data_IF_933685781582
#
_entry.id   IF_933685781582
#
_cell.length_a   1.000
_cell.length_b   1.000
_cell.length_c   1.000
_cell.angle_alpha   90.00
_cell.angle_beta   90.00
_cell.angle_gamma   90.00
#
_symmetry.space_group_name_H-M   'P 1'
#
loop_
_entity.id
_entity.type
_entity.pdbx_description
1 polymer ?
#
# COMPACT_ATOMS: atom_id res chain seq x y z
N UNK A 1 24.94 21.93 12.99
CA UNK A 1 23.65 20.81 12.93
C UNK A 1 22.40 21.43 14.00
N UNK A 2 21.57 22.52 13.57
CA UNK A 2 20.59 22.98 14.00
C UNK A 2 19.42 21.76 14.31
N UNK A 3 19.34 21.38 15.42
CA UNK A 3 18.31 20.12 15.45
C UNK A 3 16.49 21.03 14.79
N UNK A 4 16.25 20.32 13.55
CA UNK A 4 15.27 20.63 13.09
C UNK A 4 13.69 20.36 14.29
N UNK A 5 12.70 21.29 14.39
CA UNK A 5 11.36 20.80 15.19
C UNK A 5 10.96 19.96 14.63
N UNK A 6 11.03 19.12 13.39
CA UNK A 6 10.29 18.45 12.69
C UNK A 6 11.19 16.93 12.70
N UNK A 7 11.52 16.55 13.40
CA UNK A 7 12.33 15.52 13.16
C UNK A 7 11.68 14.33 14.76
N UNK A 8 10.96 13.20 13.26
CA UNK A 8 10.50 12.39 14.63
C UNK A 8 11.39 11.27 15.04
N UNK A 9 10.82 10.34 15.84
CA UNK A 9 11.28 9.09 15.96
C UNK A 9 11.21 7.87 14.65
N UNK A 10 11.74 7.66 14.08
CA UNK A 10 11.38 6.65 12.47
C UNK A 10 12.20 7.62 11.72
N UNK A 11 12.39 8.71 11.92
CA UNK A 11 13.08 9.66 10.34
C UNK A 11 14.30 9.41 10.11
N UNK A 12 13.87 8.57 8.55
CA UNK A 12 15.65 8.13 8.18
C UNK A 12 16.42 9.31 7.36
N UNK A 13 17.20 9.44 7.71
CA UNK A 13 18.18 10.53 6.84
C UNK A 13 19.44 9.21 6.39
N UNK A 14 19.16 9.55 4.63
CA UNK A 14 20.31 8.76 4.11
C UNK A 14 21.88 10.38 4.11
N UNK A 15 22.64 9.23 4.61
CA UNK A 15 24.03 9.23 4.75
C UNK A 15 24.92 8.91 3.87
N UNK A 16 25.49 9.91 3.36
CA UNK A 16 26.42 9.83 2.37
C UNK A 16 28.33 10.05 2.83
N UNK A 17 28.72 8.99 3.35
CA UNK A 17 29.94 8.61 3.59
C UNK A 17 30.92 8.71 2.37
N UNK A 18 32.05 9.81 2.35
CA UNK A 18 33.24 10.17 1.41
C UNK A 18 34.24 9.50 2.11
N UNK A 19 34.68 8.26 1.33
CA UNK A 19 36.07 7.34 2.21
C UNK A 19 37.23 7.65 1.15
N UNK A 20 38.26 8.80 1.51
CA UNK A 20 38.87 9.11 0.42
C UNK A 20 40.32 8.49 1.20
N UNK A 21 41.77 7.80 0.46
CA UNK A 21 42.77 7.45 1.18
C UNK A 21 43.78 8.39 0.51
N UNK A 22 45.27 9.24 0.76
CA UNK A 22 46.29 9.75 0.14
C UNK A 22 46.69 8.93 -1.03
N UNK A 23 46.75 7.81 -0.95
CA UNK A 23 46.89 6.41 -2.33
C UNK A 23 46.13 6.72 -3.50
N UNK A 24 44.56 7.15 -3.15
CA UNK A 24 43.88 7.47 -4.74
C UNK A 24 42.00 6.24 -4.02
N UNK A 25 42.18 6.11 -3.03
CA UNK A 25 41.11 5.32 -2.83
C UNK A 25 40.18 6.22 -2.94
N UNK A 26 38.83 6.22 -3.37
CA UNK A 26 37.92 7.16 -3.29
C UNK A 26 36.54 5.96 -3.33
N UNK A 27 35.52 5.94 -2.46
CA UNK A 27 34.44 5.39 -2.53
C UNK A 27 33.47 6.39 -1.67
N UNK A 28 31.98 6.13 -2.00
CA UNK A 28 30.83 6.78 -1.39
C UNK A 28 30.30 5.05 -0.88
N UNK A 29 29.35 5.60 -0.05
CA UNK A 29 28.46 4.82 0.93
C UNK A 29 27.20 5.28 1.57
N UNK A 30 26.60 5.21 0.59
CA UNK A 30 25.12 5.71 1.52
C UNK A 30 24.65 4.57 2.55
N UNK A 31 24.05 5.12 3.35
CA UNK A 31 23.36 4.22 4.69
C UNK A 31 22.24 5.35 5.45
N UNK A 32 21.30 4.52 5.63
CA UNK A 32 20.09 5.17 6.51
C UNK A 32 20.64 5.45 7.78
N UNK A 33 20.90 6.27 8.43
CA UNK A 33 20.55 6.84 10.07
C UNK A 33 18.94 7.08 10.36
N UNK A 34 18.86 6.31 11.57
CA UNK A 34 17.49 6.71 12.09
C UNK A 34 17.71 7.06 13.27
N UNK A 35 16.84 8.14 13.51
CA UNK A 35 16.57 9.23 14.83
C UNK A 35 15.84 8.35 15.57
N UNK A 36 16.51 8.60 16.93
CA UNK A 36 15.40 7.97 18.07
C UNK A 36 15.78 6.36 18.08
N UNK A 37 14.48 5.35 19.18
CA UNK A 37 14.74 4.05 18.92
C UNK A 37 13.28 4.31 17.83
N UNK A 38 13.64 3.66 17.28
CA UNK A 38 12.06 3.28 16.27
C UNK A 38 11.42 1.89 16.69
N UNK A 39 10.27 2.45 17.16
CA UNK A 39 8.82 1.55 17.74
C UNK A 39 7.82 1.22 16.62
N UNK A 40 7.19 0.10 16.89
CA UNK A 40 5.60 -0.08 15.97
C UNK A 40 4.41 1.05 16.70
N UNK A 41 4.82 2.04 17.25
CA UNK A 41 4.01 3.06 17.44
C UNK A 41 4.91 4.69 17.27
N UNK A 42 6.06 4.62 16.26
CA UNK A 42 6.36 5.31 15.71
C UNK A 42 5.94 5.66 13.86
N UNK A 43 5.24 6.60 13.38
CA UNK A 43 5.38 6.05 11.73
C UNK A 43 6.19 5.79 10.99
N UNK A 44 5.98 5.09 9.86
CA UNK A 44 7.44 4.25 8.90
C UNK A 44 7.40 5.58 8.26
N UNK A 45 8.28 6.11 7.87
CA UNK A 45 9.21 7.25 6.88
C UNK A 45 10.21 8.19 7.28
N UNK A 46 9.81 9.12 6.79
CA UNK A 46 10.07 9.38 4.89
C UNK A 46 10.88 8.43 4.11
N UNK A 47 10.03 7.89 2.98
CA UNK A 47 10.86 7.77 1.95
C UNK A 47 12.01 8.32 1.42
N UNK A 48 12.68 8.05 0.28
CA UNK A 48 13.55 9.49 -0.40
C UNK A 48 12.44 10.51 -1.31
N UNK A 49 11.19 10.39 -1.47
CA UNK A 49 10.63 11.45 -1.51
C UNK A 49 10.30 12.34 -0.76
N UNK A 50 9.46 11.70 0.19
CA UNK A 50 8.79 12.11 0.90
C UNK A 50 7.60 11.65 2.09
N UNK A 51 6.91 9.87 1.65
CA UNK A 51 6.13 9.69 1.78
C UNK A 51 6.15 9.03 3.60
N UNK A 52 4.95 9.50 4.35
CA UNK A 52 5.18 8.63 5.56
C UNK A 52 4.27 7.61 5.75
N UNK A 53 3.59 6.70 6.75
CA UNK A 53 2.65 6.13 6.47
C UNK A 53 2.18 6.00 8.29
N UNK A 54 1.35 6.53 8.42
CA UNK A 54 0.74 6.16 9.89
C UNK A 54 -0.15 5.53 10.22
N UNK A 55 0.11 4.50 11.38
CA UNK A 55 -0.66 3.44 11.53
C UNK A 55 -1.73 3.90 12.71
N UNK A 56 -2.50 2.68 12.88
CA UNK A 56 -3.49 3.25 14.27
C UNK A 56 -2.52 3.07 16.00
N UNK A 57 -1.26 2.55 15.78
CA UNK A 57 -0.47 2.13 16.66
C UNK A 57 0.17 3.55 17.29
N UNK A 58 0.11 4.40 16.17
CA UNK A 58 0.90 5.72 16.18
C UNK A 58 0.35 6.93 17.19
N UNK A 59 0.03 6.33 18.49
CA UNK A 59 -1.19 7.17 18.92
C UNK A 59 -0.56 8.88 19.42
N UNK A 60 0.56 8.97 19.51
CA UNK A 60 1.61 10.18 20.22
C UNK A 60 1.66 11.06 18.65
N UNK A 61 1.11 10.75 17.65
CA UNK A 61 1.15 11.83 16.26
C UNK A 61 -0.42 12.08 16.02
N UNK A 62 -0.29 13.67 15.97
CA UNK A 62 -2.25 13.95 14.87
C UNK A 62 -2.11 13.60 14.02
N UNK A 63 -1.68 12.96 13.32
CA UNK A 63 -1.60 11.91 11.89
C UNK A 63 -2.20 10.68 12.14
N UNK A 64 -2.09 10.38 13.08
CA UNK A 64 -2.52 8.40 13.12
C UNK A 64 -3.91 8.47 12.82
N UNK A 65 -4.26 7.74 12.24
CA UNK A 65 -5.88 7.45 11.84
C UNK A 65 -6.82 6.81 12.21
N UNK A 66 -7.70 7.26 12.83
CA UNK A 66 -8.82 6.60 13.45
C UNK A 66 -9.21 5.70 12.61
N UNK A 67 -10.05 4.50 13.02
CA UNK A 67 -10.40 3.53 11.87
C UNK A 67 -12.01 4.04 11.97
N UNK A 68 -12.23 4.58 10.72
CA UNK A 68 -14.06 4.38 10.15
C UNK A 68 -14.33 4.11 9.14
N UNK A 69 -15.03 2.94 9.26
CA UNK A 69 -15.27 2.27 7.66
C UNK A 69 -16.47 2.66 6.92
N UNK A 70 -15.96 3.17 5.59
CA UNK A 70 -17.16 3.89 4.83
C UNK A 70 -17.73 2.56 4.13
N UNK A 71 -18.84 1.83 4.63
CA UNK A 71 -19.45 0.54 3.45
C UNK A 71 -19.79 1.04 2.16
N UNK A 72 -19.42 0.77 1.55
CA UNK A 72 -19.79 0.85 0.03
C UNK A 72 -20.30 -0.55 -1.19
N UNK A 73 -20.23 -1.48 -0.10
CA UNK A 73 -20.85 -2.55 -1.05
C UNK A 73 -22.69 -2.58 -0.54
N UNK A 74 -23.41 -2.36 -2.15
CA UNK A 74 -24.77 -2.70 -2.07
C UNK A 74 -25.70 -3.92 -1.11
N UNK A 75 -24.56 -4.78 -1.11
CA UNK A 75 -25.39 -5.87 -0.37
C UNK A 75 -25.63 -5.90 1.39
N UNK A 76 -24.16 -4.61 1.65
CA UNK A 76 -24.27 -4.39 2.89
C UNK A 76 -24.88 -2.72 3.51
N UNK A 77 -25.32 -2.20 2.35
CA UNK A 77 -26.06 -1.23 2.46
C UNK A 77 -25.63 0.37 2.29
N UNK A 78 -24.22 -0.18 1.37
CA UNK A 78 -23.54 0.81 0.62
C UNK A 78 -23.82 1.70 -0.75
N UNK A 79 -23.49 2.71 -1.05
CA UNK A 79 -23.60 3.02 -2.56
C UNK A 79 -22.62 2.84 -3.47
N UNK A 80 -21.97 2.50 -3.32
CA UNK A 80 -20.92 1.99 -4.18
C UNK A 80 -21.34 0.85 -5.52
N UNK A 81 -20.49 1.12 -6.57
CA UNK A 81 -20.79 0.36 -8.25
C UNK A 81 -19.52 -0.83 -8.18
N UNK A 82 -20.08 -1.91 -8.63
CA UNK A 82 -19.16 -3.20 -8.85
C UNK A 82 -18.27 -2.91 -10.00
N UNK A 83 -17.36 -3.44 -9.88
CA UNK A 83 -16.33 -3.07 -11.53
C UNK A 83 -16.61 -4.99 -11.89
N UNK A 84 -17.18 -5.71 -11.16
CA UNK A 84 -17.42 -6.86 -12.15
C UNK A 84 -15.95 -7.56 -12.32
N UNK A 85 -14.94 -7.73 -11.50
CA UNK A 85 -13.99 -8.44 -11.46
C UNK A 85 -14.41 -9.48 -11.20
N UNK A 86 -13.48 -10.76 -11.83
CA UNK A 86 -13.36 -12.02 -11.68
C UNK A 86 -12.43 -12.90 -12.12
N UNK A 87 -12.04 -13.29 -10.34
CA UNK A 87 -10.36 -13.95 -10.08
C UNK A 87 -10.91 -15.02 -9.28
N UNK A 88 -10.18 -16.04 -10.16
CA UNK A 88 -10.35 -17.70 -9.62
C UNK A 88 -9.24 -17.97 -8.40
N UNK A 89 -7.91 -17.26 -8.58
CA UNK A 89 -6.55 -17.58 -7.78
C UNK A 89 -5.85 -18.18 -8.86
N UNK A 90 -4.87 -18.73 -8.17
CA UNK A 90 -3.47 -19.43 -8.68
C UNK A 90 -3.13 -19.10 -10.20
N UNK A 91 -3.40 -17.52 -10.35
CA UNK A 91 -3.09 -16.66 -11.74
C UNK A 91 -3.93 -17.27 -12.60
N UNK A 92 -4.86 -17.71 -12.52
CA UNK A 92 -6.17 -18.19 -13.52
C UNK A 92 -6.92 -16.79 -13.79
N UNK A 93 -6.08 -15.89 -14.87
CA UNK A 93 -6.86 -14.44 -14.75
C UNK A 93 -7.68 -14.73 -15.75
N UNK A 94 -8.89 -13.52 -15.63
CA UNK A 94 -9.77 -13.22 -16.37
C UNK A 94 -10.58 -12.28 -16.49
N UNK A 95 -10.80 -11.20 -15.90
CA UNK A 95 -11.16 -10.23 -15.73
C UNK A 95 -10.93 -9.24 -14.43
N UNK A 96 -9.26 -9.47 -14.07
CA UNK A 96 -8.74 -9.26 -12.52
C UNK A 96 -8.30 -7.83 -12.78
N UNK A 97 -8.11 -7.15 -13.48
CA UNK A 97 -8.37 -5.54 -13.38
C UNK A 97 -9.24 -4.58 -14.01
N UNK A 98 -9.03 -4.01 -13.73
CA UNK A 98 -10.01 -2.70 -14.34
C UNK A 98 -9.66 -1.68 -14.38
N UNK A 99 -9.75 -0.59 -15.47
CA UNK A 99 -9.36 0.83 -15.40
C UNK A 99 -10.42 1.75 -14.77
N UNK A 100 -10.50 3.15 -13.89
CA UNK A 100 -11.24 3.43 -13.62
C UNK A 100 -10.74 5.08 -13.70
N UNK A 101 -11.70 5.75 -14.03
CA UNK A 101 -11.56 7.46 -14.06
C UNK A 101 -11.27 8.44 -12.76
N UNK A 102 -10.75 8.83 -12.46
CA UNK A 102 -10.58 9.35 -11.30
C UNK A 102 -12.04 10.55 -11.03
N UNK A 103 -12.52 10.85 -9.76
CA UNK A 103 -13.50 12.00 -9.79
C UNK A 103 -12.65 13.46 -10.45
N UNK A 104 -11.53 12.89 -9.55
CA UNK A 104 -10.41 14.28 -9.58
C UNK A 104 -9.06 13.86 -9.79
N UNK A 105 -7.99 14.86 -10.26
CA UNK A 105 -6.62 14.53 -10.39
C UNK A 105 -5.82 14.37 -8.80
N UNK A 106 -5.54 13.09 -8.89
CA UNK A 106 -4.76 12.91 -7.70
C UNK A 106 -3.47 12.83 -8.23
N UNK A 107 -2.37 13.77 -7.03
CA UNK A 107 -0.93 13.60 -7.45
C UNK A 107 -0.44 12.51 -6.18
N UNK A 108 0.53 11.43 -7.19
CA UNK A 108 1.29 10.46 -6.68
C UNK A 108 2.99 10.69 -6.67
N UNK A 109 3.57 10.88 -5.87
CA UNK A 109 5.14 10.78 -6.16
C UNK A 109 5.10 11.92 -6.92
N UNK A 110 4.70 13.08 -6.92
CA UNK A 110 5.04 14.09 -7.84
C UNK A 110 4.48 14.13 -9.52
N UNK A 111 3.90 13.18 -9.75
CA UNK A 111 3.06 12.90 -11.03
C UNK A 111 1.75 13.26 -10.84
N UNK A 112 0.40 13.38 -11.76
CA UNK A 112 -0.68 13.74 -11.47
C UNK A 112 -1.29 12.58 -12.22
N UNK A 113 -2.49 11.76 -12.23
CA UNK A 113 -3.16 10.61 -12.83
C UNK A 113 -4.48 11.85 -12.31
N UNK A 114 -5.16 11.11 -13.62
CA UNK A 114 -6.92 11.02 -14.10
C UNK A 114 -7.14 9.52 -14.07
N UNK A 115 -6.15 8.72 -14.01
CA UNK A 115 -7.03 7.01 -14.19
C UNK A 115 -6.37 6.28 -12.69
N UNK A 116 -6.55 5.15 -12.37
CA UNK A 116 -5.99 4.18 -11.51
C UNK A 116 -6.86 2.99 -12.60
N UNK A 117 -6.16 1.85 -12.14
CA UNK A 117 -5.93 0.54 -12.79
C UNK A 117 -6.22 -0.28 -11.35
N UNK A 118 -7.30 -0.78 -11.08
CA UNK A 118 -7.57 -1.62 -10.00
C UNK A 118 -7.84 -2.97 -10.27
N UNK A 119 -6.96 -3.77 -9.01
CA UNK A 119 -6.83 -5.07 -9.74
C UNK A 119 -7.26 -6.12 -8.17
N UNK A 120 -8.22 -7.11 -8.52
CA UNK A 120 -8.86 -7.97 -7.49
C UNK A 120 -7.85 -8.42 -6.33
N UNK A 121 -6.54 -8.70 -6.92
CA UNK A 121 -5.59 -8.82 -5.89
C UNK A 121 -5.50 -7.88 -4.84
N UNK A 122 -5.88 -7.07 -4.88
CA UNK A 122 -5.64 -6.40 -3.60
C UNK A 122 -4.61 -4.67 -3.65
N UNK A 123 -4.55 -4.39 -5.21
CA UNK A 123 -4.07 -3.08 -4.96
C UNK A 123 -4.66 -2.73 -6.34
N UNK A 124 -3.95 -1.30 -6.41
CA UNK A 124 -4.41 -0.34 -7.31
C UNK A 124 -2.78 0.11 -8.11
N UNK A 125 -3.01 0.55 -9.39
CA UNK A 125 -1.72 1.17 -10.38
C UNK A 125 -2.13 2.66 -10.72
N UNK A 126 -1.36 3.58 -10.68
CA UNK A 126 -1.93 5.18 -11.08
C UNK A 126 -1.57 5.06 -12.85
N UNK A 127 -2.67 5.35 -13.14
CA UNK A 127 -2.34 5.41 -14.31
C UNK A 127 -2.90 4.08 -15.26
N UNK A 128 -3.19 3.62 -16.59
CA UNK A 128 -2.86 2.24 -17.01
C UNK A 128 -2.14 1.08 -16.68
N UNK A 129 -2.40 0.04 -16.47
CA UNK A 129 -1.41 -1.34 -16.28
C UNK A 129 -2.36 -2.61 -16.64
N UNK A 130 -1.55 -3.41 -17.52
CA UNK A 130 -1.90 -4.28 -17.86
C UNK A 130 -1.25 -5.51 -16.95
N UNK A 131 -0.87 -5.29 -15.49
CA UNK A 131 0.03 -6.22 -14.90
C UNK A 131 -1.72 -6.86 -13.72
N UNK A 132 -2.09 -7.99 -13.92
CA UNK A 132 -2.98 -8.60 -12.81
C UNK A 132 -2.22 -9.48 -11.90
N UNK A 133 -0.91 -9.06 -11.51
CA UNK A 133 -0.24 -10.05 -10.86
C UNK A 133 -0.75 -10.35 -9.17
N UNK A 134 -0.77 -11.94 -9.19
CA UNK A 134 -0.93 -12.08 -7.73
C UNK A 134 -0.03 -13.05 -7.16
N UNK A 135 0.88 -13.16 -7.73
CA UNK A 135 2.27 -13.34 -6.80
C UNK A 135 2.86 -11.93 -6.47
N UNK A 136 2.66 -11.48 -4.84
CA UNK A 136 3.11 -10.24 -4.30
C UNK A 136 4.88 -10.62 -3.52
N UNK A 137 5.45 -9.36 -3.43
CA UNK A 137 6.67 -9.23 -3.79
C UNK A 137 7.09 -8.20 -3.11
N UNK A 138 8.19 -7.78 -2.18
CA UNK A 138 9.46 -6.86 -1.92
C UNK A 138 8.49 -5.37 -2.54
N UNK A 139 8.63 -4.72 -1.32
CA UNK A 139 7.94 -3.14 -2.69
C UNK A 139 9.21 -2.71 -1.49
N UNK A 140 10.08 -1.22 -2.21
CA UNK A 140 9.48 -0.94 -3.83
C UNK A 140 10.87 -1.89 -4.37
N UNK A 141 9.85 -2.55 -5.53
CA UNK A 141 10.56 -3.38 -6.72
C UNK A 141 9.95 -3.87 -7.87
N UNK A 142 10.60 -4.39 -8.84
CA UNK A 142 10.22 -4.60 -9.84
C UNK A 142 9.00 -5.50 -10.33
N UNK A 143 8.61 -6.39 -9.18
CA UNK A 143 7.71 -7.19 -8.98
C UNK A 143 6.31 -7.04 -9.27
N UNK A 144 5.55 -6.20 -9.13
CA UNK A 144 4.61 -5.25 -9.25
C UNK A 144 4.79 -4.53 -10.33
N UNK A 145 3.13 -3.91 -10.63
CA UNK A 145 3.14 -2.86 -11.28
C UNK A 145 3.77 -1.39 -10.77
N UNK A 146 4.31 -0.56 -11.65
CA UNK A 146 4.61 1.03 -11.01
C UNK A 146 4.00 1.89 -12.08
N UNK A 147 3.49 3.18 -11.11
CA UNK A 147 3.64 3.05 -9.95
C UNK A 147 2.55 2.59 -9.17
N UNK A 148 2.02 2.15 -7.78
CA UNK A 148 1.76 0.95 -7.28
C UNK A 148 1.20 1.49 -5.83
N UNK A 149 0.21 1.28 -5.12
CA UNK A 149 -0.51 1.47 -3.77
C UNK A 149 -1.13 -0.56 -3.59
N UNK A 150 -0.08 -1.20 -2.87
CA UNK A 150 -0.20 -2.46 -2.52
C UNK A 150 -1.27 -1.91 -1.22
N UNK A 151 -2.18 -2.64 -1.34
CA UNK A 151 -3.66 -2.43 0.26
C UNK A 151 -3.60 -3.54 1.05
N UNK A 152 -3.51 -4.47 0.27
CA UNK A 152 -3.39 -6.26 0.61
C UNK A 152 -3.16 -6.97 -0.63
N UNK A 153 -1.67 -7.25 -1.05
CA UNK A 153 -1.36 -7.31 -2.27
C UNK A 153 -0.96 -9.19 -1.98
N UNK A 154 -2.17 -9.75 -2.46
CA UNK A 154 -2.20 -11.41 -2.21
C UNK A 154 -2.73 -11.91 -3.56
N UNK A 155 -2.47 -13.00 -3.98
CA UNK A 155 -3.78 -13.87 -4.80
C UNK A 155 -5.09 -14.21 -4.12
N UNK A 156 -5.90 -13.29 -4.51
CA UNK A 156 -7.43 -12.82 -3.93
C UNK A 156 -8.19 -13.62 -4.62
N UNK A 157 -9.44 -14.65 -4.37
CA UNK A 157 -10.54 -14.67 -5.17
C UNK A 157 -11.60 -13.61 -5.07
N UNK A 158 -12.60 -13.80 -5.78
CA UNK A 158 -13.74 -13.10 -5.53
C UNK A 158 -15.29 -14.31 -5.52
N UNK A 159 -14.74 -15.50 -4.90
CA UNK A 159 -15.23 -15.97 -4.91
C UNK A 159 -16.11 -15.81 -3.98
N UNK A 160 -17.68 -17.20 -2.99
CA UNK A 160 -18.24 -16.77 -2.36
C UNK A 160 -18.93 -15.56 -2.11
N UNK A 161 -19.24 -14.54 -2.64
CA UNK A 161 -19.71 -13.21 -3.24
C UNK A 161 -18.67 -12.20 -2.72
N UNK A 162 -17.61 -12.54 -2.67
CA UNK A 162 -16.45 -11.54 -3.19
C UNK A 162 -16.16 -10.42 -4.17
N UNK A 163 -16.25 -9.18 -4.01
CA UNK A 163 -16.33 -8.32 -5.14
C UNK A 163 -15.63 -7.31 -5.14
N UNK A 164 -15.34 -6.29 -5.88
CA UNK A 164 -14.48 -4.74 -5.88
C UNK A 164 -15.67 -3.88 -6.26
N UNK A 165 -15.55 -3.00 -5.54
CA UNK A 165 -16.30 -1.82 -5.50
C UNK A 165 -15.70 -0.35 -5.53
N UNK A 166 -16.08 0.67 -6.21
CA UNK A 166 -15.96 1.90 -6.19
C UNK A 166 -17.32 3.04 -5.82
N UNK A 167 -16.38 3.53 -5.27
CA UNK A 167 -17.68 5.13 -4.70
C UNK A 167 -16.25 6.23 -4.77
N UNK A 168 -17.62 7.12 -5.64
CA UNK A 168 -17.18 8.52 -6.19
C UNK A 168 -17.84 9.52 -4.66
N UNK A 169 -17.45 10.21 -3.94
CA UNK A 169 -18.11 11.33 -2.84
C UNK A 169 -19.12 12.26 -3.90
N UNK A 170 -20.41 12.25 -3.53
CA UNK A 170 -21.04 13.33 -4.74
C UNK A 170 -20.41 14.85 -4.67
N UNK A 171 -19.98 14.96 -3.14
CA UNK A 171 -19.52 16.32 -3.22
C UNK A 171 -17.73 16.78 -3.25
N UNK A 172 -17.23 15.35 -3.83
CA UNK A 172 -16.16 15.36 -4.22
C UNK A 172 -15.10 15.56 -2.96
N UNK A 173 -15.34 15.39 -2.07
CA UNK A 173 -14.18 15.03 -0.94
C UNK A 173 -12.82 13.83 -1.35
N UNK A 174 -13.74 12.64 -1.40
CA UNK A 174 -13.20 11.30 -1.51
C UNK A 174 -13.88 10.62 -2.56
N UNK A 175 -12.73 9.42 -2.97
CA UNK A 175 -12.86 8.04 -3.55
C UNK A 175 -12.60 6.86 -2.98
N UNK A 176 -13.11 6.05 -3.05
CA UNK A 176 -13.14 5.07 -2.26
C UNK A 176 -13.15 3.40 -3.60
N UNK A 177 -12.11 2.32 -2.77
CA UNK A 177 -12.16 1.62 -3.48
C UNK A 177 -11.99 0.14 -2.35
N UNK A 178 -13.54 -0.59 -2.55
CA UNK A 178 -13.59 -1.73 -1.15
C UNK A 178 -13.56 -3.02 -2.22
N UNK A 179 -12.46 -4.02 -1.69
CA UNK A 179 -12.31 -4.81 -1.48
C UNK A 179 -13.23 -5.72 -0.65
N UNK A 180 -14.59 -6.21 -0.95
CA UNK A 180 -15.50 -6.72 -0.25
C UNK A 180 -15.76 -8.16 0.10
N UNK A 181 -15.32 -8.81 1.07
CA UNK A 181 -15.86 -10.12 1.39
C UNK A 181 -14.78 -11.35 0.36
N UNK A 182 -13.68 -10.65 -0.31
CA UNK A 182 -12.87 -11.34 -0.50
C UNK A 182 -11.86 -12.47 -0.10
N UNK A 183 -11.55 -13.46 -0.53
CA UNK A 183 -10.69 -14.53 -0.14
C UNK A 183 -9.19 -14.84 -0.56
N UNK A 184 -8.09 -15.30 0.71
CA UNK A 184 -7.15 -15.65 -0.01
C UNK A 184 -7.18 -16.91 -0.57
N UNK A 185 -6.36 -17.06 -1.88
CA UNK A 185 -6.32 -18.66 -2.71
C UNK A 185 -6.47 -19.75 -1.85
N UNK A 186 -4.84 -19.66 -0.90
CA UNK A 186 -4.54 -20.68 -0.15
C UNK A 186 -5.38 -21.11 0.52
N UNK A 187 -6.00 -20.63 1.37
CA UNK A 187 -6.91 -20.76 2.72
C UNK A 187 -8.59 -20.47 2.45
N UNK A 188 -8.32 -19.46 1.82
CA UNK A 188 -10.12 -19.36 1.93
C UNK A 188 -10.47 -18.51 3.08
N UNK A 189 -9.29 -17.43 3.75
CA UNK A 189 -9.86 -16.96 4.54
C UNK A 189 -10.32 -15.77 3.72
N UNK A 190 -11.13 -15.08 5.09
CA UNK A 190 -11.86 -13.80 4.75
C UNK A 190 -11.33 -12.56 4.71
N UNK A 191 -11.39 -11.55 3.83
CA UNK A 191 -10.69 -10.01 3.99
C UNK A 191 -11.92 -9.61 3.26
N UNK A 192 -11.71 -8.27 4.30
CA UNK A 192 -12.39 -7.02 3.37
C UNK A 192 -11.92 -5.59 3.81
N UNK A 193 -11.50 -4.66 2.96
CA UNK A 193 -10.74 -3.23 3.30
C UNK A 193 -10.75 -2.90 1.98
N UNK A 194 -10.12 -1.90 1.97
CA UNK A 194 -10.78 -0.30 1.17
C UNK A 194 -9.52 0.69 1.10
N UNK A 195 -9.53 1.45 0.15
CA UNK A 195 -8.14 2.35 -0.15
C UNK A 195 -9.43 3.46 -0.49
N UNK A 196 -9.19 4.91 0.32
CA UNK A 196 -9.60 6.03 0.53
C UNK A 196 -8.77 6.86 -0.37
N UNK A 197 -8.89 7.79 -1.55
CA UNK A 197 -8.26 8.33 -1.90
C UNK A 197 -9.00 9.82 -1.46
N UNK A 198 -8.19 10.90 -0.91
CA UNK A 198 -9.01 12.42 -0.52
C UNK A 198 -8.34 12.97 -1.48
N UNK A 199 -9.51 14.27 -2.01
CA UNK A 199 -9.13 14.83 -2.56
C UNK A 199 -8.65 16.46 -1.90
N UNK A 200 -7.62 16.20 -1.61
CA UNK A 200 -6.96 16.69 -1.00
C UNK A 200 -5.49 16.48 -1.02
N UNK A 201 -4.24 17.62 -0.45
CA UNK A 201 -3.07 17.45 -0.53
C UNK A 201 -1.93 17.68 0.71
N UNK A 202 -1.15 16.99 0.99
CA UNK A 202 -0.06 16.85 2.36
C UNK A 202 0.72 17.95 1.75
N UNK A 203 1.74 18.72 2.55
CA UNK A 203 2.71 19.40 2.68
C UNK A 203 3.64 18.51 2.44
N UNK A 204 5.33 18.28 1.77
CA UNK A 204 5.77 19.98 1.28
C UNK A 204 5.55 19.71 -0.19
N UNK A 205 4.73 18.33 -0.44
CA UNK A 205 5.19 18.16 -2.30
C UNK A 205 3.71 18.35 -2.98
N UNK A 206 2.59 18.55 -2.24
CA UNK A 206 0.91 18.69 -2.87
C UNK A 206 0.61 17.43 -3.29
N UNK A 207 0.93 16.28 -2.56
CA UNK A 207 0.50 15.01 -3.19
C UNK A 207 -0.21 14.61 -2.63
N UNK A 208 -1.61 13.59 -2.61
CA UNK A 208 -2.50 13.25 -2.19
C UNK A 208 -2.42 12.51 -0.98
N UNK A 209 -3.58 12.78 -0.13
CA UNK A 209 -3.76 11.64 0.85
C UNK A 209 -4.74 10.92 0.83
N UNK A 210 -3.65 9.23 1.49
CA UNK A 210 -4.59 8.36 1.15
C UNK A 210 -5.26 7.60 2.30
N UNK A 211 -5.71 6.76 2.79
CA UNK A 211 -6.01 6.16 3.69
C UNK A 211 -6.71 4.85 3.27
N UNK A 212 -5.78 3.65 3.82
CA UNK A 212 -5.80 2.30 4.14
C UNK A 212 -7.22 1.70 5.51
N UNK A 213 -7.58 1.09 4.90
CA UNK A 213 -8.49 0.42 6.42
C UNK A 213 -9.15 -0.98 6.36
N UNK A 214 -8.82 -1.91 7.09
CA UNK A 214 -8.76 -2.95 7.45
C UNK A 214 -10.17 -3.71 8.29
N UNK A 215 -11.34 -3.86 7.47
CA UNK A 215 -12.63 -4.60 8.20
C UNK A 215 -12.41 -5.81 8.86
N UNK A 216 -11.65 -6.91 8.04
CA UNK A 216 -11.45 -7.81 8.35
C UNK A 216 -9.96 -8.15 7.57
N UNK A 217 -9.34 -8.53 8.53
CA UNK A 217 -7.82 -9.13 7.96
C UNK A 217 -7.00 -10.39 8.39
N UNK A 218 -7.21 -10.70 7.52
CA UNK A 218 -6.56 -11.97 7.76
C UNK A 218 -5.28 -12.88 7.13
N UNK A 219 -4.26 -12.33 7.35
CA UNK A 219 -3.06 -12.21 6.55
C UNK A 219 -2.72 -14.11 6.58
N UNK A 220 -3.07 -14.65 5.66
CA UNK A 220 -2.78 -16.30 6.56
C UNK A 220 -2.63 -17.43 5.15
N UNK A 221 -1.77 -16.60 4.04
CA UNK A 221 -1.60 -17.40 3.30
C UNK A 221 -0.42 -18.09 3.19
N UNK A 222 0.20 -19.15 3.31
CA UNK A 222 1.35 -19.62 3.42
C UNK A 222 1.84 -19.88 2.00
N UNK A 223 3.11 -19.40 2.24
CA UNK A 223 3.90 -19.37 0.56
C UNK A 223 4.52 -20.61 0.21
N UNK A 224 4.16 -21.22 -1.04
CA UNK A 224 4.61 -22.48 -1.52
C UNK A 224 5.93 -21.82 -2.78
N UNK A 225 7.11 -22.31 -2.01
CA UNK A 225 8.60 -22.16 -2.66
C UNK A 225 9.31 -23.42 -2.88
N UNK A 226 8.59 -24.54 -3.27
CA UNK A 226 8.94 -26.11 -3.24
C UNK A 226 9.36 -26.17 -4.89
N UNK A 227 8.88 -25.33 -5.88
CA UNK A 227 8.46 -25.10 -7.37
C UNK A 227 9.82 -23.99 -7.66
N UNK A 228 10.80 -24.28 -9.26
CA UNK A 228 11.88 -23.18 -9.50
C UNK A 228 11.40 -21.94 -9.72
N UNK A 229 9.94 -21.62 -10.28
CA UNK A 229 9.13 -20.54 -9.59
C UNK A 229 7.79 -20.83 -8.17
N UNK A 230 7.86 -19.91 -7.08
CA UNK A 230 7.32 -20.11 -6.09
C UNK A 230 5.63 -19.99 -6.86
N UNK A 231 5.20 -21.12 -6.54
CA UNK A 231 3.55 -21.06 -6.80
C UNK A 231 2.45 -20.34 -6.83
N UNK A 232 2.99 -19.57 -5.47
CA UNK A 232 2.13 -18.18 -4.85
C UNK A 232 2.97 -17.84 -3.51
N UNK A 233 2.75 -16.13 -3.14
CA UNK A 233 3.62 -15.93 -2.35
C UNK A 233 3.20 -16.56 -0.87
N UNK A 234 3.68 -15.45 0.32
CA UNK A 234 3.37 -16.33 1.78
C UNK A 234 2.90 -14.38 1.93
N UNK A 235 2.01 -14.64 2.39
CA UNK A 235 1.41 -13.36 3.71
C UNK A 235 1.23 -12.20 2.03
N UNK A 236 0.37 -11.25 2.51
CA UNK A 236 0.25 -9.96 1.97
C UNK A 236 1.27 -9.22 2.06
N UNK A 237 1.33 -8.37 0.94
CA UNK A 237 2.74 -7.49 1.04
C UNK A 237 1.36 -6.19 0.82
N UNK A 238 1.66 -5.25 1.83
CA UNK A 238 1.38 -3.78 2.12
C UNK A 238 2.56 -2.98 1.80
N UNK A 239 2.13 -1.54 1.17
CA UNK A 239 3.09 -0.62 0.86
C UNK A 239 2.99 0.36 -0.27
N UNK A 240 3.78 1.31 -0.96
CA UNK A 240 3.87 1.96 -1.67
C UNK A 240 4.93 1.62 -2.48
N UNK A 241 5.12 2.48 -3.72
CA UNK A 241 6.25 2.40 -4.65
C UNK A 241 5.63 3.67 -5.62
N UNK A 242 6.95 4.54 -6.17
CA UNK A 242 6.78 5.41 -7.09
C UNK A 242 6.68 4.49 -9.07
N UNK A 243 6.75 5.39 -9.52
CA UNK A 243 6.67 5.19 -11.19
C UNK A 243 7.75 4.43 -11.70
N UNK A 244 8.60 4.25 -11.15
CA UNK A 244 9.86 3.76 -11.48
C UNK A 244 10.07 2.10 -10.84
N UNK A 245 9.57 1.84 -9.47
CA UNK A 245 9.20 1.16 -8.76
C UNK A 245 10.90 1.41 -8.18
N UNK A 246 11.68 2.36 -7.46
CA UNK A 246 12.40 2.35 -7.19
C UNK A 246 12.62 3.36 -5.73
N UNK A 247 11.48 4.16 -5.26
CA UNK A 247 11.37 4.67 -4.30
C UNK A 247 9.87 3.94 -3.94
N UNK A 248 9.94 3.65 -2.36
CA UNK A 248 8.49 3.62 -1.96
C UNK A 248 8.54 2.90 0.06
N UNK A 249 7.67 2.79 0.52
CA UNK A 249 7.29 2.24 1.94
C UNK A 249 7.03 0.78 1.81
N UNK A 250 7.35 -0.25 2.39
CA UNK A 250 6.85 -1.41 2.78
C UNK A 250 6.47 -1.36 3.90
N UNK A 251 5.02 -1.42 3.93
CA UNK A 251 4.83 -1.67 5.51
C UNK A 251 4.94 -3.27 5.69
N UNK A 252 4.78 -4.41 5.29
CA UNK A 252 5.23 -5.16 5.56
C UNK A 252 4.91 -6.59 3.89
N UNK A 253 6.12 -7.72 3.95
CA UNK A 253 5.93 -8.53 3.48
C UNK A 253 6.08 -9.49 3.37
N UNK A 254 6.03 -11.14 3.51
CA UNK A 254 6.20 -12.45 4.06
C UNK A 254 6.13 -12.68 5.36
N UNK A 255 4.91 -11.60 5.92
CA UNK A 255 4.89 -11.80 7.51
C UNK A 255 5.75 -11.18 8.18
N UNK A 256 6.66 -10.33 7.27
CA UNK A 256 7.85 -9.42 7.81
C UNK A 256 7.37 -7.78 8.17
N UNK A 257 7.16 -7.50 9.06
CA UNK A 257 6.52 -6.05 9.30
C UNK A 257 8.08 -5.55 9.67
N UNK A 258 7.99 -4.03 9.03
CA UNK A 258 9.02 -2.77 9.29
C UNK A 258 8.88 -2.37 10.46
N UNK A 259 9.94 -2.06 11.03
CA UNK A 259 9.99 -1.91 13.26
C UNK A 259 9.33 -0.80 13.12
N UNK A 260 8.89 0.01 12.47
CA UNK A 260 7.72 1.35 12.15
C UNK A 260 6.63 1.08 11.98
N UNK A 261 5.89 -0.60 11.88
CA UNK A 261 4.84 -0.72 11.46
C UNK A 261 4.23 -1.74 12.33
N UNK A 262 2.46 -1.72 13.28
CA UNK A 262 2.01 -2.08 13.99
C UNK A 262 1.69 -3.53 13.27
N UNK A 263 1.72 -4.65 13.60
CA UNK A 263 1.15 -5.82 13.24
C UNK A 263 -0.66 -5.41 12.88
N UNK A 264 -1.03 -5.45 12.03
CA UNK A 264 -2.49 -5.02 11.73
C UNK A 264 -3.18 -6.08 11.84
N UNK A 265 -4.76 -5.77 12.45
CA UNK A 265 -5.83 -6.61 12.57
C UNK A 265 -7.45 -6.62 12.33
N UNK A 266 -7.69 -6.97 12.09
CA UNK A 266 -10.02 -6.83 12.29
C UNK A 266 -10.01 -4.74 12.93
N UNK A 267 -10.09 -3.80 12.26
CA UNK A 267 -10.32 -2.50 12.51
C UNK A 267 -9.56 -1.71 12.59
N UNK A 268 -8.17 -1.40 12.07
CA UNK A 268 -7.13 -1.21 12.07
C UNK A 268 -7.12 0.06 10.79
N UNK A 269 -6.36 1.23 10.66
CA UNK A 269 -5.96 1.58 9.40
C UNK A 269 -4.52 2.41 9.45
N UNK A 270 -4.15 3.10 7.97
CA UNK A 270 -2.89 3.18 7.76
C UNK A 270 -2.91 4.87 7.03
N UNK A 271 -2.85 5.76 7.03
CA UNK A 271 -2.55 7.04 6.72
C UNK A 271 -1.58 7.41 5.85
#
# INVERSE_FOLDING_TARGET
>A
VHPSINVINGSVYDMTLWIQTVDGFNREFSFPVYVGEVSADDPLGPDEYGYYLYDSGDNDYDLAPEYDWIEINPSNGGSGTSLNLSDSGYGNFSNSIEQVDLPFLFSYYGEIYETITVCSNGFIAFGESELESFRNYLIPGAGGPSPMVAVFWDDLTTSSNGNVYTYADPDNEYFIIEWSNMRTENYNSVNTFELILYNESAPPFGDGVMKMQYHTFNNTSSGNYNGYTPRHGGYCTIGLENHLGSVGLQYTFDNGYAPAAMELDDETAIL
#
